data_IF_574486412854
#
_entry.id   IF_574486412854
#
_cell.length_a   1.000
_cell.length_b   1.000
_cell.length_c   1.000
_cell.angle_alpha   90.00
_cell.angle_beta   90.00
_cell.angle_gamma   90.00
#
_symmetry.space_group_name_H-M   'P 1'
#
loop_
_entity.id
_entity.type
_entity.pdbx_description
1 polymer ?
#
# COMPACT_ATOMS: atom_id res chain seq x y z
N UNK A 1 -18.53 14.77 -53.50
CA UNK A 1 -17.50 14.39 -52.05
C UNK A 1 -18.13 14.40 -50.87
N UNK A 2 -17.82 12.92 -50.30
CA UNK A 2 -18.64 11.99 -49.69
C UNK A 2 -18.65 13.21 -47.57
N UNK A 3 -19.52 13.07 -47.21
CA UNK A 3 -19.89 13.22 -45.64
C UNK A 3 -20.51 12.57 -45.45
N UNK A 4 -20.87 11.56 -44.75
CA UNK A 4 -21.40 10.49 -43.95
C UNK A 4 -22.30 11.97 -42.77
N UNK A 5 -24.05 11.52 -42.81
CA UNK A 5 -24.50 11.67 -41.34
C UNK A 5 -23.83 10.94 -40.04
N UNK A 6 -23.57 11.91 -39.60
CA UNK A 6 -23.01 11.53 -37.78
C UNK A 6 -24.22 11.40 -37.43
N UNK A 7 -24.73 10.35 -36.01
CA UNK A 7 -25.29 9.97 -35.36
C UNK A 7 -25.22 10.88 -34.34
N UNK A 8 -27.19 11.05 -33.79
CA UNK A 8 -26.99 12.15 -32.61
C UNK A 8 -27.20 11.21 -31.70
N UNK A 9 -26.79 10.09 -31.97
CA UNK A 9 -27.22 9.14 -30.35
C UNK A 9 -25.69 8.88 -29.36
N UNK A 10 -25.15 10.14 -29.52
CA UNK A 10 -23.67 10.08 -28.53
C UNK A 10 -25.18 10.68 -26.54
N UNK A 11 -25.64 9.14 -26.71
CA UNK A 11 -25.69 8.88 -25.26
C UNK A 11 -24.35 9.12 -24.20
N UNK A 12 -24.20 10.07 -23.80
CA UNK A 12 -23.11 10.09 -22.69
C UNK A 12 -23.03 9.07 -22.17
N UNK A 13 -22.14 7.96 -22.14
CA UNK A 13 -21.85 7.13 -21.36
C UNK A 13 -21.66 7.62 -19.81
N UNK A 14 -22.77 7.96 -19.15
CA UNK A 14 -23.10 8.05 -17.65
C UNK A 14 -23.13 6.80 -17.43
N UNK A 15 -21.85 6.18 -16.44
CA UNK A 15 -21.95 5.45 -16.01
C UNK A 15 -22.99 5.38 -14.73
N UNK A 16 -24.60 4.86 -15.27
CA UNK A 16 -25.47 4.85 -14.29
C UNK A 16 -25.13 3.80 -13.27
N UNK A 17 -25.35 4.01 -12.16
CA UNK A 17 -25.23 3.04 -11.12
C UNK A 17 -26.75 2.13 -11.30
N UNK A 18 -27.64 2.25 -12.46
CA UNK A 18 -28.50 2.07 -11.96
C UNK A 18 -28.85 0.41 -12.72
N UNK A 19 -28.81 -0.55 -12.54
CA UNK A 19 -29.18 -1.82 -12.94
C UNK A 19 -28.88 -2.63 -14.23
N UNK A 20 -27.49 -2.97 -14.87
CA UNK A 20 -27.51 -4.04 -16.30
C UNK A 20 -28.57 -4.49 -16.58
N UNK A 21 -28.92 -3.95 -18.01
CA UNK A 21 -30.38 -4.36 -18.67
C UNK A 21 -30.57 -5.82 -18.94
N UNK A 22 -30.21 -6.64 -17.70
CA UNK A 22 -30.36 -8.31 -17.76
C UNK A 22 -30.72 -8.52 -16.30
N UNK A 23 -30.77 -7.36 -15.44
CA UNK A 23 -31.55 -7.68 -14.48
C UNK A 23 -30.55 -8.48 -12.84
N UNK A 24 -29.18 -8.37 -13.25
CA UNK A 24 -28.10 -8.79 -11.79
C UNK A 24 -27.88 -7.59 -11.18
N UNK A 25 -28.59 -8.12 -10.16
CA UNK A 25 -29.05 -7.18 -8.96
C UNK A 25 -27.19 -7.37 -7.86
N UNK A 26 -26.45 -8.44 -8.09
CA UNK A 26 -25.24 -8.74 -7.34
C UNK A 26 -24.31 -7.94 -8.20
N UNK A 27 -24.10 -7.03 -9.77
CA UNK A 27 -22.58 -6.63 -9.84
C UNK A 27 -22.64 -5.65 -9.10
N UNK A 28 -23.09 -4.46 -8.78
CA UNK A 28 -22.59 -3.33 -7.33
C UNK A 28 -21.73 -4.01 -6.33
N UNK A 29 -22.36 -5.16 -5.56
CA UNK A 29 -21.64 -5.58 -4.54
C UNK A 29 -20.41 -7.06 -5.06
N UNK A 30 -20.54 -7.17 -6.39
CA UNK A 30 -19.03 -7.74 -6.99
C UNK A 30 -18.04 -6.43 -7.68
N UNK A 31 -18.59 -5.21 -7.69
CA UNK A 31 -17.53 -4.40 -7.54
C UNK A 31 -17.12 -3.59 -6.32
N UNK A 32 -18.06 -3.76 -5.25
CA UNK A 32 -17.67 -3.62 -4.04
C UNK A 32 -16.24 -4.44 -3.16
N UNK A 33 -16.42 -5.72 -3.68
CA UNK A 33 -15.65 -7.07 -3.06
C UNK A 33 -14.23 -6.89 -3.93
N UNK A 34 -14.47 -6.52 -4.78
CA UNK A 34 -12.99 -6.69 -5.76
C UNK A 34 -12.32 -5.51 -5.52
N UNK A 35 -13.00 -4.37 -5.01
CA UNK A 35 -12.35 -3.37 -4.35
C UNK A 35 -11.74 -3.25 -3.24
N UNK A 36 -12.80 -4.04 -2.44
CA UNK A 36 -12.23 -4.43 -0.70
C UNK A 36 -10.96 -5.63 -1.22
N UNK A 37 -10.93 -6.40 -1.86
CA UNK A 37 -9.78 -6.94 -1.99
C UNK A 37 -8.42 -6.44 -2.41
N UNK A 38 -8.79 -5.74 -3.57
CA UNK A 38 -7.43 -5.08 -4.05
C UNK A 38 -7.19 -3.56 -2.89
N UNK A 39 -8.02 -3.28 -2.45
CA UNK A 39 -7.33 -2.36 -1.17
C UNK A 39 -7.05 -3.30 0.35
N UNK A 40 -7.10 -4.82 0.57
CA UNK A 40 -6.58 -4.87 1.54
C UNK A 40 -5.48 -5.66 1.18
N UNK A 41 -5.18 -5.88 -0.02
CA UNK A 41 -4.15 -6.85 -0.43
C UNK A 41 -3.21 -5.98 -0.53
N UNK A 42 -3.07 -4.70 -1.32
CA UNK A 42 -2.69 -3.73 -0.67
C UNK A 42 -1.81 -3.08 -0.09
N UNK A 43 -2.84 -3.10 1.51
CA UNK A 43 -2.66 -2.70 2.52
C UNK A 43 -1.78 -3.88 3.51
N UNK A 44 -1.62 -4.73 2.99
CA UNK A 44 -1.21 -5.92 3.86
C UNK A 44 0.24 -6.13 2.88
N UNK A 45 0.60 -5.98 1.61
CA UNK A 45 1.82 -5.88 1.16
C UNK A 45 2.65 -4.60 1.61
N UNK A 46 1.74 -3.53 1.98
CA UNK A 46 2.54 -2.39 2.08
C UNK A 46 2.93 -2.66 4.00
N UNK A 47 2.07 -2.75 4.84
CA UNK A 47 2.41 -3.36 6.03
C UNK A 47 3.61 -4.56 5.82
N UNK A 48 3.47 -5.45 4.84
CA UNK A 48 4.59 -6.30 4.84
C UNK A 48 6.18 -5.33 4.62
N UNK A 49 6.24 -4.52 3.58
CA UNK A 49 7.07 -3.69 3.17
C UNK A 49 7.45 -3.02 4.63
N UNK A 50 6.36 -2.55 5.49
CA UNK A 50 7.06 -1.75 6.77
C UNK A 50 8.35 -2.53 7.47
N UNK A 51 7.02 -3.56 7.59
CA UNK A 51 7.91 -4.51 8.57
C UNK A 51 10.07 -4.98 7.99
N UNK A 52 9.72 -4.98 6.53
CA UNK A 52 11.01 -5.66 6.32
C UNK A 52 12.14 -4.24 6.86
N UNK A 53 11.62 -3.10 6.57
CA UNK A 53 12.46 -1.96 7.07
C UNK A 53 12.53 -1.62 8.26
N UNK A 54 11.57 -2.04 9.18
CA UNK A 54 11.91 -2.20 10.45
C UNK A 54 12.53 -3.16 10.94
N UNK A 55 12.44 -4.59 10.08
CA UNK A 55 13.74 -5.06 10.96
C UNK A 55 14.61 -5.28 10.54
N UNK A 56 14.93 -4.86 9.27
CA UNK A 56 16.70 -3.94 8.59
C UNK A 56 16.99 -3.06 9.46
N UNK A 57 16.09 -2.42 10.31
CA UNK A 57 16.41 -1.28 11.05
C UNK A 57 17.00 -1.84 12.81
N UNK A 58 15.75 -2.96 13.17
CA UNK A 58 16.37 -3.84 14.15
C UNK A 58 17.67 -4.43 14.61
N UNK A 59 17.65 -4.64 13.20
CA UNK A 59 18.97 -6.04 12.77
C UNK A 59 20.05 -5.25 12.78
N UNK A 60 20.52 -3.56 12.18
CA UNK A 60 21.89 -2.55 12.76
C UNK A 60 21.29 -1.99 13.61
N UNK A 61 20.55 -1.85 14.28
CA UNK A 61 20.54 -0.63 15.53
C UNK A 61 22.21 -0.43 16.41
N UNK A 62 22.61 -1.60 16.25
CA UNK A 62 23.98 -1.72 16.80
C UNK A 62 25.28 -1.23 15.56
N UNK A 63 25.29 -0.94 14.22
CA UNK A 63 25.90 -0.90 13.40
C UNK A 63 26.37 0.21 12.76
N UNK A 64 27.64 0.98 13.28
CA UNK A 64 28.16 2.40 12.99
C UNK A 64 27.71 2.38 12.00
N UNK A 65 27.37 3.71 11.91
CA UNK A 65 26.91 4.50 10.36
C UNK A 65 25.59 4.07 9.77
N UNK A 66 24.83 3.31 10.48
CA UNK A 66 23.44 2.99 9.43
C UNK A 66 22.41 3.91 9.79
N UNK A 67 21.93 4.38 8.85
CA UNK A 67 20.92 5.00 9.13
C UNK A 67 19.59 4.52 8.44
N UNK A 68 18.72 5.06 9.38
CA UNK A 68 17.27 4.61 9.31
C UNK A 68 16.65 4.47 8.13
N UNK A 69 15.84 3.37 7.51
CA UNK A 69 15.29 3.17 6.51
C UNK A 69 13.69 3.94 6.60
N UNK A 70 12.78 4.44 5.79
CA UNK A 70 11.42 4.30 6.44
C UNK A 70 10.64 4.05 5.19
N UNK A 71 9.56 3.58 5.47
CA UNK A 71 8.75 3.57 4.17
C UNK A 71 7.45 4.26 4.39
N UNK A 72 7.13 4.93 3.63
CA UNK A 72 5.77 5.82 3.21
C UNK A 72 4.80 5.37 2.62
N UNK A 73 3.74 5.38 3.03
CA UNK A 73 2.44 4.86 1.77
C UNK A 73 1.92 5.92 1.24
N UNK A 74 2.12 6.04 -0.21
CA UNK A 74 0.76 5.92 -0.72
C UNK A 74 -0.12 6.09 -0.98
N UNK A 75 -1.41 6.48 -0.91
CA UNK A 75 -2.64 6.26 -0.97
C UNK A 75 -2.93 6.75 -2.76
N UNK A 76 -3.43 5.46 -3.61
CA UNK A 76 -3.61 5.04 -4.72
C UNK A 76 -5.51 5.01 -5.39
N UNK A 77 -6.17 5.26 -6.47
CA UNK A 77 -7.58 5.21 -6.38
C UNK A 77 -7.92 3.31 -6.73
N UNK A 78 -6.67 2.36 -6.65
CA UNK A 78 -6.86 0.71 -6.09
C UNK A 78 -6.08 0.78 -4.87
N UNK A 79 -5.77 1.04 -3.83
CA UNK A 79 -5.33 1.17 -2.43
C UNK A 79 -3.90 1.62 -1.97
N UNK A 80 -3.14 1.04 -1.61
CA UNK A 80 -2.04 1.48 -1.28
C UNK A 80 -1.06 1.21 -1.83
N UNK A 81 0.18 2.13 -2.20
CA UNK A 81 1.92 1.84 -2.74
C UNK A 81 2.63 2.35 -2.04
N UNK A 82 3.28 0.84 -1.27
CA UNK A 82 4.43 1.65 -0.34
C UNK A 82 5.71 1.90 -1.07
N UNK A 83 6.12 3.22 -0.57
CA UNK A 83 7.37 3.64 -1.18
C UNK A 83 8.51 3.63 0.05
N UNK A 84 9.34 3.13 -0.81
CA UNK A 84 10.77 3.16 0.07
C UNK A 84 11.13 4.54 0.54
N UNK A 85 11.10 5.26 1.24
CA UNK A 85 11.64 6.72 1.53
C UNK A 85 12.62 6.55 2.63
N UNK A 86 14.18 6.06 1.60
CA UNK A 86 15.34 6.54 2.37
C UNK A 86 14.71 8.07 3.42
N UNK A 87 15.23 7.88 4.41
CA UNK A 87 15.32 9.01 5.55
C UNK A 87 16.37 9.66 4.56
N UNK A 88 16.38 10.74 4.16
CA UNK A 88 17.69 11.69 3.85
C UNK A 88 18.01 12.34 5.11
N UNK A 89 19.15 11.33 6.11
CA UNK A 89 19.80 12.08 6.77
C UNK A 89 20.05 13.31 6.56
N UNK A 90 20.73 14.37 6.66
CA UNK A 90 21.61 15.27 6.25
C UNK A 90 22.87 15.07 6.87
N UNK A 91 23.91 15.04 5.92
CA UNK A 91 25.20 14.43 5.58
C UNK A 91 25.45 13.26 5.24
N UNK A 92 25.30 12.50 3.91
CA UNK A 92 26.45 11.75 2.80
C UNK A 92 27.35 12.73 2.45
N UNK A 93 26.61 13.85 2.03
CA UNK A 93 27.83 14.93 1.95
C UNK A 93 28.83 15.45 2.32
N UNK A 94 28.52 16.25 3.98
CA UNK A 94 29.46 16.88 4.51
C UNK A 94 30.46 15.25 5.21
N UNK A 95 30.03 14.10 5.62
CA UNK A 95 30.49 13.05 6.22
C UNK A 95 31.63 12.77 5.13
N UNK A 96 31.73 12.74 3.49
CA UNK A 96 32.62 13.02 2.26
C UNK A 96 33.84 14.43 2.56
N UNK A 97 33.18 15.49 3.03
CA UNK A 97 34.05 16.45 2.96
C UNK A 97 35.20 16.24 3.93
N UNK A 98 34.99 15.69 4.72
CA UNK A 98 36.08 15.40 6.30
C UNK A 98 36.83 14.17 5.71
N UNK A 99 37.96 14.61 5.20
CA UNK A 99 38.49 13.61 4.45
C UNK A 99 40.08 13.02 5.45
N UNK A 100 39.75 13.08 6.92
CA UNK A 100 40.54 12.65 8.21
C UNK A 100 40.05 11.26 8.44
N UNK A 101 40.27 10.23 8.23
CA UNK A 101 39.98 9.21 8.32
C UNK A 101 40.26 8.56 9.43
N UNK A 102 40.01 9.25 10.83
CA UNK A 102 40.69 8.79 12.06
C UNK A 102 39.03 8.95 12.91
N UNK A 103 38.01 9.74 12.24
CA UNK A 103 37.07 10.06 13.35
C UNK A 103 36.13 8.53 13.09
N UNK A 104 36.13 7.69 14.24
CA UNK A 104 34.94 6.83 14.25
C UNK A 104 33.47 6.77 13.75
N UNK A 105 33.34 6.12 12.73
CA UNK A 105 31.67 6.16 12.22
C UNK A 105 30.86 6.39 13.64
N UNK A 106 29.99 7.48 13.40
CA UNK A 106 29.24 7.56 14.15
C UNK A 106 28.47 6.32 14.41
N UNK A 107 27.37 6.49 15.58
CA UNK A 107 26.31 5.33 16.51
C UNK A 107 25.48 5.30 15.40
N UNK A 108 24.83 4.41 15.12
CA UNK A 108 23.31 4.47 14.25
C UNK A 108 22.31 5.04 14.66
N UNK A 109 21.79 5.81 14.16
CA UNK A 109 20.70 7.14 14.27
C UNK A 109 19.33 5.86 14.56
N UNK A 110 19.27 4.89 14.46
CA UNK A 110 17.93 4.07 15.12
C UNK A 110 17.95 3.92 16.48
N UNK A 111 16.06 4.39 16.35
CA UNK A 111 15.79 4.43 18.09
C UNK A 111 14.77 2.83 17.90
N UNK A 112 15.33 1.65 19.15
CA UNK A 112 14.82 0.31 19.25
C UNK A 112 13.07 1.16 19.25
N UNK A 113 12.91 1.25 20.25
CA UNK A 113 12.19 1.60 21.13
C UNK A 113 10.94 1.70 19.96
N UNK A 114 11.37 3.19 19.39
CA UNK A 114 10.25 3.56 18.04
C UNK A 114 10.15 2.26 16.98
N UNK A 115 10.77 1.82 16.57
CA UNK A 115 11.07 0.51 15.91
C UNK A 115 10.38 -0.39 16.17
N UNK A 116 10.49 -0.88 17.60
CA UNK A 116 9.45 -1.75 17.91
C UNK A 116 7.75 -1.68 17.91
N UNK A 117 7.63 0.02 18.20
CA UNK A 117 6.25 0.37 18.66
C UNK A 117 5.92 0.24 17.03
N UNK A 118 6.70 0.63 16.34
CA UNK A 118 6.24 0.67 15.08
C UNK A 118 6.01 -0.40 14.15
N UNK A 119 6.59 -2.11 14.60
CA UNK A 119 6.87 -3.24 14.36
C UNK A 119 4.88 -3.35 15.07
N UNK A 120 5.13 -3.12 16.12
CA UNK A 120 3.44 -3.65 16.57
C UNK A 120 2.40 -2.47 15.65
N UNK A 121 2.58 -1.97 15.67
CA UNK A 121 1.55 -0.79 14.52
C UNK A 121 1.62 -1.35 13.27
N UNK A 122 2.51 -1.39 12.51
CA UNK A 122 2.35 -2.48 11.52
C UNK A 122 2.28 -4.33 11.39
N UNK A 123 2.32 -4.89 12.62
CA UNK A 123 1.26 -5.87 12.63
C UNK A 123 -0.13 -5.59 12.65
N UNK A 124 -0.43 -5.23 13.46
CA UNK A 124 -2.09 -4.52 13.87
C UNK A 124 -2.93 -3.66 12.10
N UNK A 125 -1.94 -3.28 11.51
CA UNK A 125 -2.08 -2.86 10.54
C UNK A 125 -2.44 -4.37 9.24
N UNK A 126 -1.18 -5.21 8.95
CA UNK A 126 -1.30 -6.53 8.58
C UNK A 126 -2.55 -6.79 9.07
N UNK A 127 -2.83 -7.54 9.98
CA UNK A 127 -4.02 -8.34 10.84
C UNK A 127 -5.32 -7.23 10.10
N UNK A 128 -5.84 -6.03 10.66
CA UNK A 128 -7.18 -5.38 10.16
C UNK A 128 -7.27 -5.26 8.48
N UNK A 129 -6.02 -5.41 7.32
CA UNK A 129 -6.70 -5.60 6.09
C UNK A 129 -6.40 -7.43 6.25
N UNK A 130 -5.59 -8.33 6.51
CA UNK A 130 -6.54 -9.39 6.53
C UNK A 130 -7.82 -10.29 6.75
N UNK A 131 -8.37 -9.25 8.03
CA UNK A 131 -9.33 -9.30 8.43
C UNK A 131 -10.72 -8.85 7.57
N UNK A 132 -10.30 -7.82 7.17
CA UNK A 132 -10.73 -7.27 5.99
C UNK A 132 -11.28 -7.93 4.19
N UNK A 133 -9.99 -8.64 4.11
CA UNK A 133 -10.05 -9.84 3.09
C UNK A 133 -10.96 -10.90 3.18
N UNK A 134 -10.81 -11.50 4.53
CA UNK A 134 -11.79 -12.55 4.98
C UNK A 134 -13.43 -12.55 4.98
N UNK A 135 -13.00 -11.21 5.62
CA UNK A 135 -14.55 -10.90 5.05
C UNK A 135 -15.46 -10.37 4.00
N UNK A 136 -14.37 -10.28 3.00
CA UNK A 136 -14.48 -9.82 1.23
C UNK A 136 -14.87 -11.52 0.77
N UNK A 137 -13.88 -12.48 1.30
CA UNK A 137 -14.27 -13.77 0.75
C UNK A 137 -15.28 -14.47 1.28
N UNK A 138 -16.14 -14.00 2.83
CA UNK A 138 -17.28 -14.57 3.29
C UNK A 138 -18.14 -14.21 2.09
N UNK A 139 -18.34 -12.76 1.82
CA UNK A 139 -19.16 -12.09 1.27
C UNK A 139 -19.30 -12.64 -0.17
N UNK A 140 -18.08 -13.05 -1.12
CA UNK A 140 -17.66 -13.70 -2.40
C UNK A 140 -18.17 -15.33 -2.20
N UNK A 141 -18.05 -16.06 -1.04
CA UNK A 141 -18.85 -17.78 -0.99
C UNK A 141 -19.94 -17.65 -1.11
N UNK A 142 -20.98 -16.54 0.08
CA UNK A 142 -22.32 -16.25 -0.50
C UNK A 142 -22.94 -16.03 -1.51
N UNK A 143 -22.68 -15.47 -2.29
CA UNK A 143 -22.62 -14.84 -3.95
C UNK A 143 -22.32 -15.96 -4.46
N UNK A 144 -21.47 -17.23 -4.92
CA UNK A 144 -21.30 -17.79 -5.44
C UNK A 144 -22.39 -19.47 -5.29
N UNK A 145 -22.60 -19.05 -3.60
CA UNK A 145 -23.79 -20.24 -3.03
C UNK A 145 -24.90 -20.20 -3.58
N UNK A 146 -25.15 -18.59 -3.37
CA UNK A 146 -26.78 -18.42 -3.91
C UNK A 146 -27.15 -18.13 -5.68
N UNK A 147 -25.79 -18.34 -6.16
CA UNK A 147 -25.91 -18.33 -7.66
C UNK A 147 -25.89 -19.39 -8.71
N UNK A 148 -25.57 -20.83 -7.48
CA UNK A 148 -25.78 -22.42 -7.75
C UNK A 148 -26.97 -22.86 -7.89
#
# INVERSE_FOLDING_TARGET
>A
MLYFAGDNDAIPLVWALSNDAVGNQNLPQLAMISSAFDTSTSGIVAAATKLQANANNVANANTNGYQTQRVDLVESPAGVEARTASVDAPNRANAAANSNRTSPSPPSDVNLADEMVSMMANENFYQANMQALKAADDMMGTLLDTSA
#
